data_IF_480576677711
#
_entry.id   IF_480576677711
#
_cell.length_a   1.000
_cell.length_b   1.000
_cell.length_c   1.000
_cell.angle_alpha   90.00
_cell.angle_beta   90.00
_cell.angle_gamma   90.00
#
_symmetry.space_group_name_H-M   'P 1'
#
loop_
_entity.id
_entity.type
_entity.pdbx_description
1 polymer ?
#
# COMPACT_ATOMS: atom_id res chain seq x y z
N UNK A 1 22.38 -1.51 0.82
CA UNK A 1 21.02 -2.30 -0.37
C UNK A 1 21.16 -1.16 -1.57
N UNK A 2 20.41 -2.27 -2.20
CA UNK A 2 20.16 -1.14 -3.75
C UNK A 2 18.94 -1.66 -4.26
N UNK A 3 17.10 -1.32 -3.97
CA UNK A 3 16.17 -1.96 -4.16
C UNK A 3 15.85 -0.62 -4.95
N UNK A 4 14.94 -1.41 -6.12
CA UNK A 4 14.10 -1.00 -7.13
C UNK A 4 13.21 -1.33 -8.31
N UNK A 5 12.13 -1.36 -8.71
CA UNK A 5 11.21 -2.01 -9.23
C UNK A 5 11.28 -1.12 -10.60
N UNK A 6 10.79 -2.39 -11.78
CA UNK A 6 11.96 -2.41 -13.09
C UNK A 6 10.19 -1.61 -13.96
N UNK A 7 9.95 -2.64 -15.25
CA UNK A 7 8.95 -1.94 -15.79
C UNK A 7 7.22 -2.67 -14.98
N UNK A 8 6.78 -1.73 -14.81
CA UNK A 8 4.98 -1.24 -14.74
C UNK A 8 5.44 -0.39 -12.84
N UNK A 9 6.59 -0.08 -12.82
CA UNK A 9 6.54 0.57 -11.53
C UNK A 9 6.39 1.96 -11.56
N UNK A 10 4.90 2.52 -10.75
CA UNK A 10 4.35 3.63 -10.97
C UNK A 10 4.82 4.36 -9.61
N UNK A 11 4.95 5.54 -9.49
CA UNK A 11 5.83 6.63 -8.39
C UNK A 11 4.98 6.28 -7.25
N UNK A 12 3.72 5.47 -6.56
CA UNK A 12 3.35 5.00 -5.61
C UNK A 12 3.80 3.81 -5.14
N UNK A 13 4.27 2.84 -5.62
CA UNK A 13 5.50 1.86 -5.72
C UNK A 13 6.30 2.16 -5.37
N UNK A 14 7.15 3.33 -5.84
CA UNK A 14 8.88 3.93 -5.31
C UNK A 14 8.12 4.53 -4.18
N UNK A 15 7.00 5.06 -3.60
CA UNK A 15 7.41 5.60 -2.54
C UNK A 15 6.79 4.38 -1.33
N UNK A 16 6.00 4.03 -1.55
CA UNK A 16 5.29 2.27 -0.97
C UNK A 16 6.70 1.62 -0.16
N UNK A 17 7.72 1.43 -1.25
CA UNK A 17 9.45 1.14 -1.19
C UNK A 17 10.04 1.80 0.15
N UNK A 18 10.06 2.92 -0.15
CA UNK A 18 10.68 4.06 0.53
C UNK A 18 9.90 3.87 2.03
N UNK A 19 8.88 3.89 2.48
CA UNK A 19 7.94 4.14 3.27
C UNK A 19 8.56 2.81 4.24
N UNK A 20 8.78 1.96 3.64
CA UNK A 20 8.99 0.63 4.33
C UNK A 20 10.10 -0.45 4.77
N UNK A 21 10.91 1.28 3.95
CA UNK A 21 12.62 1.25 4.76
C UNK A 21 12.40 1.90 5.70
N UNK A 22 11.52 2.60 6.47
CA UNK A 22 11.37 3.75 7.01
C UNK A 22 11.79 5.13 7.10
N UNK A 23 11.64 5.33 5.33
CA UNK A 23 11.93 6.34 4.66
C UNK A 23 10.53 7.22 4.60
N UNK A 24 10.86 8.79 4.69
CA UNK A 24 9.67 9.93 4.40
C UNK A 24 10.23 10.50 3.51
N UNK A 25 9.84 10.54 2.17
CA UNK A 25 10.36 11.13 1.10
C UNK A 25 9.06 12.24 0.71
N UNK A 26 9.77 13.48 0.46
CA UNK A 26 8.39 14.20 -0.06
C UNK A 26 6.97 13.96 -0.78
N UNK A 27 7.19 12.56 -1.10
CA UNK A 27 5.85 12.22 -1.76
C UNK A 27 4.85 11.64 -0.67
N UNK A 28 5.47 11.35 0.42
CA UNK A 28 4.58 10.71 1.47
C UNK A 28 3.47 11.28 2.33
N UNK A 29 3.41 12.64 1.69
CA UNK A 29 2.12 13.55 2.02
C UNK A 29 1.21 12.73 0.80
N UNK A 30 1.18 12.34 -0.44
CA UNK A 30 0.10 11.16 -0.80
C UNK A 30 0.18 10.35 -0.27
N UNK A 31 0.56 9.73 0.37
CA UNK A 31 0.19 8.27 1.10
C UNK A 31 -0.88 8.14 1.42
N UNK A 32 -1.92 6.65 0.95
CA UNK A 32 -2.78 6.35 1.05
C UNK A 32 -3.51 5.98 2.46
N UNK A 33 -4.82 6.28 2.92
CA UNK A 33 -4.84 5.58 4.07
C UNK A 33 -5.04 3.92 4.10
N UNK A 34 -4.41 3.48 5.01
CA UNK A 34 -4.47 2.07 4.96
C UNK A 34 -5.60 1.60 5.42
N UNK A 35 -6.32 2.22 6.52
CA UNK A 35 -7.66 1.56 6.69
C UNK A 35 -8.60 1.59 5.81
N UNK A 36 -8.59 2.12 4.60
CA UNK A 36 -9.38 1.96 3.64
C UNK A 36 -8.72 1.44 2.52
N UNK A 37 -7.81 0.53 2.66
CA UNK A 37 -7.55 -0.69 2.21
C UNK A 37 -8.42 -1.66 1.60
N UNK A 38 -8.78 -1.94 0.42
CA UNK A 38 -10.09 -2.88 0.15
C UNK A 38 -9.57 -4.18 0.64
N UNK A 39 -8.83 -4.89 0.92
CA UNK A 39 -8.15 -6.46 1.65
C UNK A 39 -7.91 -5.80 2.94
N UNK A 40 -6.50 -5.36 2.82
CA UNK A 40 -6.43 -4.95 4.50
C UNK A 40 -6.82 -4.06 5.53
N UNK A 41 -8.10 -4.01 4.83
CA UNK A 41 -8.32 -2.15 5.17
C UNK A 41 -9.30 -2.38 7.19
N UNK A 42 -9.53 -1.80 7.33
CA UNK A 42 -10.55 -1.65 8.59
C UNK A 42 -11.71 -0.78 8.82
N UNK A 43 -11.47 0.08 7.90
CA UNK A 43 -13.03 1.04 7.43
C UNK A 43 -14.49 -0.06 7.26
N UNK A 44 -15.42 0.16 8.05
CA UNK A 44 -16.39 -0.29 8.45
C UNK A 44 -17.32 -0.66 6.47
N UNK A 45 -16.81 0.68 6.05
CA UNK A 45 -17.23 0.70 4.44
C UNK A 45 -16.96 -0.65 3.50
N UNK A 46 -15.59 -0.87 4.08
CA UNK A 46 -14.87 -1.76 3.16
C UNK A 46 -16.45 -3.97 3.47
N UNK A 47 -16.52 -4.14 1.89
CA UNK A 47 -17.22 -5.09 1.68
C UNK A 47 -16.54 -6.19 2.44
N UNK A 48 -17.10 -7.47 3.27
CA UNK A 48 -16.78 -9.10 3.70
C UNK A 48 -16.49 -9.80 2.51
N UNK A 49 -17.11 -9.22 1.32
CA UNK A 49 -16.43 -9.99 0.30
C UNK A 49 -14.99 -9.56 0.24
N UNK A 50 -14.30 -8.72 -0.14
CA UNK A 50 -13.10 -8.08 0.01
C UNK A 50 -12.06 -8.31 0.97
N UNK A 51 -12.64 -8.27 2.55
CA UNK A 51 -12.27 -8.96 3.52
C UNK A 51 -11.69 -10.50 3.73
N UNK A 52 -12.95 -10.97 3.26
CA UNK A 52 -13.09 -12.89 3.18
C UNK A 52 -11.85 -13.14 1.96
N UNK A 53 -11.48 -12.38 1.10
CA UNK A 53 -10.55 -13.22 0.37
C UNK A 53 -8.91 -13.17 0.93
N UNK A 54 -8.98 -12.09 2.12
CA UNK A 54 -7.53 -12.41 2.35
C UNK A 54 -6.90 -13.77 2.99
N UNK A 55 -8.37 -14.69 3.06
CA UNK A 55 -7.85 -15.78 3.89
C UNK A 55 -7.78 -16.67 2.95
N UNK A 56 -7.69 -15.99 1.54
CA UNK A 56 -7.34 -17.41 0.28
C UNK A 56 -6.29 -16.75 -0.65
N UNK A 57 -5.50 -15.77 0.25
CA UNK A 57 -4.18 -15.04 -0.38
C UNK A 57 -2.88 -15.38 0.49
#
# INVERSE_FOLDING_TARGET
HYLGVCCGAGPHHIRALAESLGRHPPASRYSVDMSRHAFFGTDQRIRKIQSDYVVKL
#
